data_IF_473419338963
#
_entry.id   IF_473419338963
#
_cell.length_a   1.000
_cell.length_b   1.000
_cell.length_c   1.000
_cell.angle_alpha   90.00
_cell.angle_beta   90.00
_cell.angle_gamma   90.00
#
_symmetry.space_group_name_H-M   'P 1'
#
loop_
_entity.id
_entity.type
_entity.pdbx_description
1 polymer ?
#
# COMPACT_ATOMS: atom_id res chain seq x y z
N UNK A 1 -7.13 21.37 11.95
CA UNK A 1 -8.06 19.41 12.00
C UNK A 1 -7.99 19.16 13.14
N UNK A 2 -8.64 18.57 13.60
CA UNK A 2 -9.24 17.34 14.17
C UNK A 2 -8.04 16.61 13.77
N UNK A 3 -7.33 15.75 14.65
CA UNK A 3 -6.18 14.69 14.40
C UNK A 3 -7.73 13.57 13.65
N UNK A 4 -8.50 13.38 14.24
CA UNK A 4 -10.21 11.93 13.42
C UNK A 4 -10.06 12.47 12.15
N UNK A 5 -10.20 13.94 12.12
CA UNK A 5 -10.86 14.22 10.46
C UNK A 5 -9.32 13.76 9.52
N UNK A 6 -8.03 14.03 9.64
CA UNK A 6 -7.07 13.85 9.28
C UNK A 6 -6.95 12.44 8.96
N UNK A 7 -7.44 11.81 9.98
CA UNK A 7 -7.05 9.96 9.36
C UNK A 7 -8.22 9.54 8.64
N UNK A 8 -8.96 10.13 8.83
CA UNK A 8 -10.63 9.68 8.01
C UNK A 8 -9.75 9.99 6.03
N UNK A 9 -9.76 11.32 6.31
CA UNK A 9 -9.33 11.69 4.88
C UNK A 9 -8.04 10.86 4.45
N UNK A 10 -6.78 10.66 5.16
CA UNK A 10 -5.51 10.34 4.71
C UNK A 10 -5.74 8.51 4.46
N UNK A 11 -6.98 7.59 5.17
CA UNK A 11 -7.19 6.34 4.96
C UNK A 11 -7.78 6.26 3.32
N UNK A 12 -8.88 7.16 3.56
CA UNK A 12 -9.73 7.18 2.02
C UNK A 12 -8.51 7.16 1.35
N UNK A 13 -7.61 8.25 1.00
CA UNK A 13 -6.40 8.25 -0.13
C UNK A 13 -5.32 6.86 0.33
N UNK A 14 -5.34 7.01 1.50
CA UNK A 14 -4.37 5.24 1.38
C UNK A 14 -5.58 4.02 0.96
N UNK A 15 -6.26 3.95 0.87
CA UNK A 15 -7.34 2.75 0.33
C UNK A 15 -7.41 3.09 -1.29
N UNK A 16 -7.74 4.18 -1.64
CA UNK A 16 -7.36 4.28 -2.83
C UNK A 16 -5.92 4.31 -4.14
N UNK A 17 -5.28 4.80 -3.28
CA UNK A 17 -3.70 4.16 -3.34
C UNK A 17 -3.60 2.98 -3.74
N UNK A 18 -3.65 1.78 -2.20
CA UNK A 18 -3.25 0.92 -2.17
C UNK A 18 -4.39 -0.39 -3.49
N UNK A 19 -5.20 0.27 -3.71
CA UNK A 19 -6.48 -0.05 -4.66
C UNK A 19 -5.91 -0.35 -5.77
N UNK A 20 -5.25 0.50 -6.43
CA UNK A 20 -4.73 1.02 -7.57
C UNK A 20 -3.37 0.17 -8.04
N UNK A 21 -2.65 0.47 -7.45
CA UNK A 21 -1.33 -0.65 -6.80
C UNK A 21 -1.83 -1.73 -6.61
N UNK A 22 -2.12 -2.45 -5.87
CA UNK A 22 -2.73 -3.96 -5.82
C UNK A 22 -3.40 -3.96 -7.69
N UNK A 23 -4.14 -3.48 -8.08
CA UNK A 23 -4.50 -3.88 -9.86
C UNK A 23 -3.44 -3.57 -10.53
N UNK A 24 -2.39 -2.94 -10.41
CA UNK A 24 -1.26 -2.61 -11.44
C UNK A 24 -0.51 -4.36 -11.21
N UNK A 25 -0.61 -4.67 -10.13
CA UNK A 25 0.02 -6.41 -9.58
C UNK A 25 -0.29 -7.21 -10.11
N UNK A 26 -1.72 -7.16 -10.80
CA UNK A 26 -2.70 -7.81 -11.56
C UNK A 26 -3.29 -9.09 -11.29
N UNK A 27 -4.17 -9.85 -11.20
CA UNK A 27 -5.61 -10.17 -10.92
C UNK A 27 -4.64 -11.92 -10.53
N UNK A 28 -3.92 -12.13 -9.93
CA UNK A 28 -3.82 -13.51 -9.25
C UNK A 28 -4.83 -13.90 -8.17
N UNK A 29 -5.49 -15.16 -8.23
CA UNK A 29 -6.47 -15.24 -7.27
C UNK A 29 -5.59 -16.00 -6.34
N UNK A 30 -6.65 -15.51 -4.79
CA UNK A 30 -5.55 -16.27 -3.77
C UNK A 30 -5.01 -17.43 -3.92
N UNK A 31 -5.31 -18.31 -4.62
CA UNK A 31 -5.38 -19.66 -4.85
C UNK A 31 -3.73 -19.70 -5.47
N UNK A 32 -3.16 -18.88 -6.20
CA UNK A 32 -2.61 -18.39 -7.32
C UNK A 32 -1.24 -17.76 -6.73
N UNK A 33 -1.28 -17.19 -5.74
CA UNK A 33 -0.02 -16.09 -4.78
C UNK A 33 0.75 -16.93 -4.53
N UNK A 34 1.53 -16.50 -4.71
CA UNK A 34 3.32 -16.81 -4.30
C UNK A 34 3.42 -16.92 -2.64
N UNK A 35 4.44 -17.13 -1.92
CA UNK A 35 4.85 -17.25 -0.86
C UNK A 35 4.89 -15.25 -1.08
N UNK A 36 6.15 -14.78 -2.20
CA UNK A 36 6.44 -13.87 -2.38
C UNK A 36 5.15 -13.01 -2.27
N UNK A 37 4.74 -13.29 -3.29
CA UNK A 37 3.45 -11.96 -3.73
C UNK A 37 2.39 -12.02 -2.26
N UNK A 38 2.40 -12.76 -1.70
CA UNK A 38 1.85 -12.73 0.11
C UNK A 38 2.68 -12.20 1.24
N UNK A 39 4.09 -12.05 1.01
CA UNK A 39 4.88 -10.83 1.56
C UNK A 39 4.94 -9.83 0.80
N UNK A 40 4.46 -9.43 -0.18
CA UNK A 40 4.98 -8.19 -0.43
C UNK A 40 3.19 -7.69 0.05
N UNK A 41 2.02 -8.51 0.10
CA UNK A 41 0.75 -8.01 0.40
C UNK A 41 0.63 -7.18 1.36
N UNK A 42 1.34 -8.36 2.52
CA UNK A 42 1.45 -8.00 4.08
C UNK A 42 2.36 -6.57 3.99
N UNK A 43 3.41 -6.53 3.48
CA UNK A 43 4.42 -5.32 3.73
C UNK A 43 3.84 -4.03 3.14
N UNK A 44 3.03 -3.80 1.70
CA UNK A 44 2.18 -3.07 1.55
C UNK A 44 0.86 -1.97 2.50
N UNK A 45 0.48 -3.28 2.42
CA UNK A 45 -0.95 -3.01 3.50
C UNK A 45 -0.33 -2.44 4.92
N UNK A 46 1.07 -3.17 5.35
CA UNK A 46 1.43 -2.14 6.66
C UNK A 46 2.08 -0.67 6.52
N UNK A 47 2.51 -0.77 4.81
CA UNK A 47 2.68 0.92 4.57
C UNK A 47 1.27 1.40 4.65
N UNK A 48 0.30 1.08 4.20
CA UNK A 48 -0.90 1.82 3.92
C UNK A 48 -1.65 2.07 5.29
N UNK A 49 -1.37 0.89 6.26
CA UNK A 49 -1.80 1.59 7.70
C UNK A 49 -1.08 2.75 8.86
N UNK A 50 0.08 2.46 8.15
CA UNK A 50 1.37 3.57 8.67
C UNK A 50 0.84 4.88 7.49
N UNK A 51 0.31 4.77 7.07
CA UNK A 51 -0.16 6.12 5.46
C UNK A 51 -1.07 6.58 6.56
N UNK A 52 -2.18 5.83 7.03
CA UNK A 52 -3.67 6.31 7.47
C UNK A 52 -3.52 6.94 8.63
N UNK A 53 -3.01 6.21 9.61
CA UNK A 53 -2.59 6.36 11.17
C UNK A 53 -1.47 7.21 12.07
N UNK A 54 -0.36 6.94 11.02
CA UNK A 54 0.75 7.77 11.61
C UNK A 54 1.03 9.37 11.14
N UNK A 55 0.17 9.57 11.68
CA UNK A 55 0.02 11.33 11.59
C UNK A 55 1.04 12.57 11.46
N UNK A 56 2.37 11.73 12.16
CA UNK A 56 3.36 12.48 12.61
C UNK A 56 4.76 12.08 11.32
N UNK A 57 4.14 11.15 10.34
CA UNK A 57 5.38 10.77 9.47
C UNK A 57 5.35 11.34 8.62
N UNK A 58 6.27 11.70 7.49
CA UNK A 58 6.00 12.48 6.45
C UNK A 58 5.15 11.50 5.33
N UNK A 59 4.08 11.55 5.15
CA UNK A 59 3.29 11.28 3.50
C UNK A 59 3.35 11.13 2.96
N UNK A 60 4.13 11.70 1.98
CA UNK A 60 4.78 11.72 0.64
C UNK A 60 5.89 10.48 0.29
N UNK A 61 6.70 10.75 1.73
CA UNK A 61 8.40 9.46 1.94
C UNK A 61 7.16 8.09 1.89
N UNK A 62 6.01 8.04 2.57
CA UNK A 62 5.05 6.93 3.09
C UNK A 62 4.73 6.61 1.60
N UNK A 63 4.35 7.27 0.76
CA UNK A 63 3.46 6.87 -0.25
C UNK A 63 4.23 6.45 -1.18
N UNK A 64 5.62 6.89 -1.28
CA UNK A 64 6.57 6.83 -2.37
C UNK A 64 7.73 5.30 -1.89
N UNK A 65 7.19 5.11 -0.32
CA UNK A 65 7.70 3.77 0.04
C UNK A 65 6.80 2.56 -0.50
N UNK A 66 5.50 2.98 -0.52
CA UNK A 66 4.34 2.09 -1.07
C UNK A 66 4.43 1.92 -2.71
N UNK A 67 4.79 3.13 -3.36
CA UNK A 67 4.98 2.44 -5.06
C UNK A 67 6.20 1.96 -5.13
N UNK A 68 7.33 1.87 -4.55
CA UNK A 68 8.49 0.89 -4.44
C UNK A 68 8.10 -0.35 -4.09
N UNK A 69 7.83 -0.47 -3.12
CA UNK A 69 7.66 -1.82 -2.90
C UNK A 69 5.75 -2.62 -3.98
N UNK A 70 5.35 -2.00 -4.20
CA UNK A 70 4.78 -2.38 -5.26
C UNK A 70 5.14 -2.64 -6.73
N UNK A 71 6.25 -1.55 -7.32
CA UNK A 71 6.98 -1.55 -8.34
C UNK A 71 7.81 -3.11 -8.18
N UNK A 72 8.77 -3.18 -7.35
CA UNK A 72 9.91 -4.03 -7.54
C UNK A 72 9.53 -5.34 -7.77
N UNK A 73 8.49 -5.90 -7.15
CA UNK A 73 7.50 -7.43 -7.70
C UNK A 73 6.96 -7.40 -8.93
N UNK A 74 6.38 -6.10 -9.34
CA UNK A 74 6.09 -5.94 -11.28
C UNK A 74 7.41 -6.53 -11.66
N UNK A 75 8.22 -5.58 -11.51
CA UNK A 75 9.62 -5.48 -12.01
C UNK A 75 10.32 -6.62 -12.44
N UNK A 76 10.69 -7.30 -10.97
CA UNK A 76 10.68 -8.93 -10.83
C UNK A 76 9.86 -10.16 -11.36
N UNK A 77 8.78 -9.56 -12.09
CA UNK A 77 7.37 -10.59 -12.31
C UNK A 77 7.84 -10.95 -13.40
N UNK A 78 8.30 -12.52 -13.47
CA UNK A 78 8.32 -13.35 -14.75
C UNK A 78 6.87 -13.71 -15.05
#
# INVERSE_FOLDING_TARGET
MSIILVVIIRSFVSFFVLLVLVRLMGKQQVSELTFFDYVVGITIGSIASTLSVQVNQNTFATLIGMAVWTLLPIMLAW
#
